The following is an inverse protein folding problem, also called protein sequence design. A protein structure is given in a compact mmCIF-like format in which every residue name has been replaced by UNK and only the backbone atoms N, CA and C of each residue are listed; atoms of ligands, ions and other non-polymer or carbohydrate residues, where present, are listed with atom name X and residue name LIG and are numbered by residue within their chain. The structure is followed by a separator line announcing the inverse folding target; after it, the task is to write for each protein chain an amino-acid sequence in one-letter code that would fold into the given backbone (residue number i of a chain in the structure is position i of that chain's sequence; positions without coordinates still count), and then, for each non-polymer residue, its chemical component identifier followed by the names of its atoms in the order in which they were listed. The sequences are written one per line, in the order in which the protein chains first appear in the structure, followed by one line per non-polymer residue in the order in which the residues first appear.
data_IF_547709605184
#
_entry.id   IF_547709605184
#
_cell.length_a   1.000
_cell.length_b   1.000
_cell.length_c   1.000
_cell.angle_alpha   90.00
_cell.angle_beta   90.00
_cell.angle_gamma   90.00
#
_symmetry.space_group_name_H-M   'P 1'
#
loop_
_entity.id
_entity.type
_entity.pdbx_description
1 polymer ?
#
# COMPACT_ATOMS: atom_id res chain seq x y z
N UNK A 1 -32.63 -13.91 -41.04
CA UNK A 1 -33.78 -12.65 -40.27
C UNK A 1 -35.01 -14.03 -39.59
N UNK A 2 -34.49 -14.33 -38.27
CA UNK A 2 -34.93 -14.68 -37.14
C UNK A 2 -34.72 -14.03 -36.12
N UNK A 3 -36.12 -13.20 -35.78
CA UNK A 3 -35.91 -12.62 -34.05
C UNK A 3 -36.14 -13.34 -33.34
N UNK A 4 -35.63 -14.02 -32.04
CA UNK A 4 -36.11 -14.76 -30.65
C UNK A 4 -36.12 -13.38 -29.39
N UNK A 5 -36.78 -13.25 -28.62
CA UNK A 5 -37.25 -12.58 -27.63
C UNK A 5 -36.50 -12.78 -26.18
N UNK A 6 -36.52 -11.17 -26.00
CA UNK A 6 -35.93 -11.12 -24.32
C UNK A 6 -36.28 -11.81 -23.38
N UNK A 7 -35.87 -12.20 -22.32
CA UNK A 7 -36.36 -12.70 -21.23
C UNK A 7 -35.40 -11.83 -20.25
N UNK A 8 -36.33 -10.81 -19.05
CA UNK A 8 -36.09 -9.83 -18.34
C UNK A 8 -35.73 -10.90 -17.31
N UNK A 9 -34.84 -11.60 -16.39
CA UNK A 9 -35.48 -11.90 -14.95
C UNK A 9 -34.44 -10.85 -13.91
N UNK A 10 -35.52 -9.63 -13.55
CA UNK A 10 -35.22 -9.04 -12.67
C UNK A 10 -35.11 -9.74 -11.11
N UNK A 11 -33.50 -9.71 -10.53
CA UNK A 11 -33.21 -10.27 -9.67
C UNK A 11 -33.08 -9.35 -8.92
N UNK A 12 -34.52 -9.94 -7.37
CA UNK A 12 -34.68 -8.81 -6.16
C UNK A 12 -33.33 -8.51 -5.40
N UNK A 13 -32.96 -6.87 -5.20
CA UNK A 13 -31.97 -7.05 -3.63
C UNK A 13 -32.87 -7.05 -2.66
N UNK A 14 -32.22 -7.75 -1.74
CA UNK A 14 -32.85 -7.92 -0.35
C UNK A 14 -31.69 -7.69 0.74
N UNK A 15 -31.76 -6.34 0.79
CA UNK A 15 -31.23 -5.62 1.92
C UNK A 15 -31.49 -5.87 3.09
N UNK A 16 -30.47 -6.67 3.87
CA UNK A 16 -30.66 -6.83 5.47
C UNK A 16 -29.96 -5.88 6.07
N UNK A 17 -30.44 -5.19 6.67
CA UNK A 17 -29.92 -4.13 7.07
C UNK A 17 -30.69 -4.37 8.70
N UNK A 18 -29.04 -5.12 9.36
CA UNK A 18 -29.25 -5.52 10.60
C UNK A 18 -28.93 -4.57 11.65
N UNK A 19 -29.39 -3.55 12.38
CA UNK A 19 -29.41 -2.76 13.45
C UNK A 19 -28.85 -3.41 14.39
N UNK A 20 -27.18 -3.10 14.79
CA UNK A 20 -26.64 -3.09 16.15
C UNK A 20 -27.05 -2.59 16.97
N UNK A 21 -28.05 -2.33 17.35
CA UNK A 21 -28.42 -1.85 19.04
C UNK A 21 -27.25 -2.53 20.01
N UNK A 22 -26.54 -2.17 21.02
CA UNK A 22 -25.71 -2.29 22.06
C UNK A 22 -25.48 -1.37 22.73
N UNK A 23 -26.48 -0.52 23.45
CA UNK A 23 -26.45 0.76 24.49
C UNK A 23 -25.58 -0.45 25.74
N UNK A 24 -24.68 0.30 26.24
CA UNK A 24 -24.40 -0.25 27.74
C UNK A 24 -23.45 0.81 28.09
N UNK A 25 -24.20 1.84 28.59
CA UNK A 25 -23.45 2.72 29.81
C UNK A 25 -22.56 2.17 30.66
N UNK A 26 -21.55 2.25 31.12
CA UNK A 26 -20.79 1.85 32.15
C UNK A 26 -20.54 3.15 32.30
N UNK A 27 -20.67 2.80 34.26
CA UNK A 27 -21.02 3.93 35.23
C UNK A 27 -19.72 5.25 35.74
N UNK A 28 -19.94 6.53 35.66
CA UNK A 28 -18.49 7.14 36.35
C UNK A 28 -17.98 6.58 37.31
N UNK A 29 -16.75 6.64 37.53
CA UNK A 29 -15.99 6.39 38.38
C UNK A 29 -15.52 8.11 38.87
N UNK A 30 -15.54 8.25 40.20
CA UNK A 30 -14.90 9.15 40.70
C UNK A 30 -14.29 9.71 40.88
N UNK A 31 -13.02 10.69 40.66
CA UNK A 31 -11.71 10.86 40.76
C UNK A 31 -11.37 10.77 42.49
N UNK A 32 -10.86 10.14 42.64
CA UNK A 32 -10.27 10.20 44.32
C UNK A 32 -9.21 11.57 44.24
N UNK A 33 -9.42 12.50 45.70
CA UNK A 33 -8.47 13.16 45.47
C UNK A 33 -7.23 12.99 46.45
N UNK A 34 -5.63 12.68 46.40
CA UNK A 34 -4.28 12.87 46.71
C UNK A 34 -3.59 12.53 45.80
N UNK A 35 -2.19 13.57 45.63
CA UNK A 35 -1.87 14.28 47.38
C UNK A 35 -0.89 15.22 46.68
N UNK A 36 -1.05 16.29 48.00
CA UNK A 36 0.07 17.23 47.60
C UNK A 36 1.50 16.85 47.65
N UNK A 37 2.31 16.85 46.34
CA UNK A 37 3.87 16.42 46.61
C UNK A 37 4.95 17.40 47.78
N UNK A 38 5.81 16.94 48.56
CA UNK A 38 6.30 17.16 49.50
C UNK A 38 7.58 18.22 49.26
N UNK A 39 8.03 19.49 49.90
CA UNK A 39 8.44 20.30 48.99
C UNK A 39 10.25 20.29 48.81
N UNK A 40 10.39 18.80 48.59
CA UNK A 40 12.16 18.26 48.68
C UNK A 40 12.35 17.70 47.73
N UNK A 41 11.88 17.62 46.95
CA UNK A 41 12.20 17.08 45.50
C UNK A 41 12.48 17.75 44.07
N UNK A 42 12.24 19.12 44.14
CA UNK A 42 12.18 20.27 43.11
C UNK A 42 13.65 20.94 42.99
N UNK A 43 14.76 20.27 43.45
CA UNK A 43 16.35 20.62 43.29
C UNK A 43 16.95 19.91 42.01
N UNK A 44 16.48 18.36 41.55
CA UNK A 44 17.10 17.73 40.75
C UNK A 44 16.59 17.58 39.47
N UNK A 45 14.98 18.69 39.32
CA UNK A 45 14.66 18.70 37.82
C UNK A 45 14.67 19.47 37.42
N UNK A 46 15.63 20.88 37.43
CA UNK A 46 15.68 21.65 37.23
C UNK A 46 17.39 22.34 35.89
N UNK A 47 18.19 21.23 35.78
CA UNK A 47 19.31 20.85 35.10
C UNK A 47 18.96 20.18 33.72
N UNK A 48 17.46 19.28 33.37
CA UNK A 48 17.47 19.10 32.15
C UNK A 48 16.37 19.77 31.08
N UNK A 49 16.56 21.03 31.19
CA UNK A 49 15.61 22.42 30.55
C UNK A 49 16.74 22.94 29.59
N UNK A 50 17.85 22.72 29.48
CA UNK A 50 18.66 23.69 27.98
C UNK A 50 19.13 22.32 27.66
N UNK A 51 19.11 22.53 26.33
CA UNK A 51 19.57 22.30 24.84
C UNK A 51 19.29 20.89 23.97
N UNK A 52 17.78 20.93 24.12
CA UNK A 52 17.46 20.45 22.71
C UNK A 52 16.42 21.42 21.93
N UNK A 53 17.45 21.89 20.77
CA UNK A 53 17.46 22.53 19.36
C UNK A 53 16.17 22.35 19.45
N UNK A 54 15.01 22.55 19.44
CA UNK A 54 13.92 21.69 18.19
C UNK A 54 14.35 21.94 17.09
N UNK A 55 15.37 20.91 16.22
CA UNK A 55 15.26 20.95 14.93
C UNK A 55 13.74 20.62 14.73
N UNK A 56 12.91 21.36 14.01
CA UNK A 56 12.27 21.12 12.90
C UNK A 56 12.71 20.20 11.72
N UNK A 57 12.43 19.27 12.12
CA UNK A 57 12.44 17.74 11.73
C UNK A 57 11.34 18.30 10.42
N UNK A 58 11.96 19.26 9.21
CA UNK A 58 11.01 19.57 8.25
C UNK A 58 11.01 17.82 7.87
N UNK A 59 10.08 17.25 7.97
CA UNK A 59 9.85 16.00 7.17
C UNK A 59 9.95 16.42 5.72
N UNK A 60 11.23 16.07 5.25
CA UNK A 60 11.28 15.53 3.50
C UNK A 60 10.38 14.85 2.82
N UNK A 61 8.90 15.52 2.94
CA UNK A 61 8.17 14.81 1.88
C UNK A 61 7.77 14.77 0.52
N UNK A 62 9.00 15.56 0.32
CA UNK A 62 9.42 15.38 -1.36
C UNK A 62 9.93 14.09 -1.57
N UNK A 63 9.82 13.06 -2.40
CA UNK A 63 10.09 12.15 -2.82
C UNK A 63 11.77 12.90 -4.41
N UNK A 64 12.52 12.77 -4.30
CA UNK A 64 13.34 12.66 -5.66
C UNK A 64 13.68 11.76 -6.36
N UNK A 65 13.20 10.56 -6.17
CA UNK A 65 13.18 8.99 -7.16
C UNK A 65 12.28 8.63 -6.72
N UNK A 66 11.79 7.30 -7.81
CA UNK A 66 10.62 6.69 -7.59
C UNK A 66 11.33 5.53 -6.01
N UNK A 67 12.44 5.16 -5.80
CA UNK A 67 12.98 4.26 -4.73
C UNK A 67 12.40 5.32 -3.56
N UNK A 68 12.49 6.48 -3.29
CA UNK A 68 11.99 7.04 -2.05
C UNK A 68 10.47 6.79 -1.57
N UNK A 69 9.63 6.47 -3.02
CA UNK A 69 8.33 6.22 -2.10
C UNK A 69 8.04 4.56 -2.82
N UNK A 70 6.93 4.04 -1.67
CA UNK A 70 6.40 2.55 -1.16
C UNK A 70 5.30 3.20 -1.33
N UNK A 71 4.62 1.51 -1.85
CA UNK A 71 3.27 1.53 -1.62
C UNK A 71 2.39 1.03 -0.28
N UNK A 72 1.83 1.95 0.75
CA UNK A 72 1.17 1.57 1.66
C UNK A 72 -0.06 1.50 1.81
N UNK A 73 -0.43 -0.03 2.69
CA UNK A 73 -1.74 -0.52 3.05
C UNK A 73 -2.01 -0.05 4.02
N UNK A 74 -3.49 0.71 3.90
CA UNK A 74 -4.35 1.73 5.45
C UNK A 74 -4.82 1.19 6.17
N UNK A 75 -5.42 -0.32 5.35
CA UNK A 75 -6.06 -1.06 6.18
C UNK A 75 -5.20 -2.19 7.44
N UNK A 76 -3.63 -1.70 7.08
CA UNK A 76 -2.80 -2.56 8.50
C UNK A 76 -3.16 -2.37 9.71
N UNK A 77 -3.75 -2.00 10.30
CA UNK A 77 -4.58 -1.61 11.58
C UNK A 77 -5.49 -2.18 12.15
N UNK A 78 -6.33 -2.81 11.34
CA UNK A 78 -7.84 -3.59 11.78
C UNK A 78 -7.53 -5.64 11.28
N UNK A 79 -8.69 -5.97 11.97
CA UNK A 79 -9.21 -6.91 11.28
C UNK A 79 -9.14 -7.21 9.71
N UNK A 80 -8.54 -7.50 9.12
CA UNK A 80 -8.45 -8.10 7.65
C UNK A 80 -9.64 -8.13 7.09
N UNK A 81 -10.19 -7.64 6.67
CA UNK A 81 -11.62 -7.54 5.87
C UNK A 81 -10.98 -7.79 4.21
N UNK A 82 -11.69 -9.33 4.57
CA UNK A 82 -11.55 -10.09 3.26
C UNK A 82 -12.18 -9.77 2.06
N UNK A 83 -12.92 -9.14 2.13
CA UNK A 83 -14.23 -8.57 1.01
C UNK A 83 -14.30 -7.28 0.95
N UNK A 84 -12.83 -6.72 1.41
CA UNK A 84 -12.79 -5.18 0.89
C UNK A 84 -11.61 -5.20 -0.08
N UNK A 85 -11.51 -4.16 -1.16
CA UNK A 85 -10.24 -4.35 -1.77
C UNK A 85 -9.49 -3.06 -0.78
N UNK A 86 -8.00 -3.64 -0.90
CA UNK A 86 -7.23 -2.79 -0.28
C UNK A 86 -7.07 -1.46 -0.63
N UNK A 87 -7.15 -0.77 1.27
CA UNK A 87 -6.93 0.65 0.69
C UNK A 87 -5.43 0.80 0.23
N UNK A 88 -5.27 1.05 -0.27
CA UNK A 88 -3.55 1.67 -1.00
C UNK A 88 -3.32 3.11 -1.24
N UNK A 89 -2.06 3.73 -0.78
CA UNK A 89 -1.91 4.65 -1.20
C UNK A 89 -0.17 4.84 -1.32
N UNK A 90 0.86 5.80 -2.53
CA UNK A 90 1.30 6.11 -2.47
C UNK A 90 2.06 6.81 -0.89
N UNK A 91 3.58 6.76 -0.75
CA UNK A 91 4.06 7.58 0.47
C UNK A 91 5.36 7.40 0.36
N UNK A 92 6.44 7.98 1.65
CA UNK A 92 7.87 7.67 1.63
C UNK A 92 8.06 7.02 2.42
N UNK A 93 9.00 6.35 2.56
CA UNK A 93 9.59 5.24 3.98
C UNK A 93 8.89 5.72 5.38
N UNK A 94 9.29 7.21 5.51
CA UNK A 94 8.69 7.76 6.72
C UNK A 94 7.39 7.64 6.71
N UNK A 95 6.72 8.01 5.89
CA UNK A 95 5.40 7.79 5.81
C UNK A 95 4.77 6.60 6.29
N UNK A 96 5.63 5.13 5.76
CA UNK A 96 5.33 3.73 6.03
C UNK A 96 5.98 3.60 7.35
N UNK A 97 6.91 4.00 8.20
CA UNK A 97 7.18 4.24 9.17
C UNK A 97 6.37 4.76 10.40
N UNK A 98 5.63 5.92 10.01
CA UNK A 98 4.86 6.34 10.57
C UNK A 98 3.38 5.38 11.06
N UNK A 99 3.01 4.75 9.64
CA UNK A 99 1.78 4.22 9.60
C UNK A 99 2.21 3.12 10.37
N UNK A 100 2.85 2.25 10.27
CA UNK A 100 3.51 1.45 10.89
C UNK A 100 3.51 1.62 12.50
N UNK A 101 3.62 2.44 12.83
CA UNK A 101 4.08 3.31 14.32
C UNK A 101 1.82 3.25 14.61
N UNK A 102 1.64 4.03 13.67
CA UNK A 102 0.06 4.15 14.50
C UNK A 102 -0.43 2.37 14.73
N UNK A 103 -0.42 1.83 14.02
CA UNK A 103 -0.57 0.05 13.27
C UNK A 103 -0.49 -0.45 14.96
N UNK A 104 0.78 -0.19 15.34
CA UNK A 104 1.74 -0.85 16.52
C UNK A 104 1.14 -0.12 17.61
N UNK A 105 0.89 0.82 17.74
CA UNK A 105 0.09 1.94 19.10
C UNK A 105 -1.42 1.29 19.03
N UNK A 106 -2.15 0.81 18.28
CA UNK A 106 -3.13 0.10 18.32
C UNK A 106 -3.46 -1.53 18.25
N UNK A 107 -2.64 -1.74 18.52
CA UNK A 107 -2.29 -3.04 18.29
C UNK A 107 -2.58 -4.24 19.22
N UNK A 108 -3.54 -3.68 20.35
CA UNK A 108 -4.36 -4.55 21.17
C UNK A 108 -5.02 -5.89 20.30
N UNK A 109 -5.73 -5.70 18.78
CA UNK A 109 -5.80 -6.86 18.37
C UNK A 109 -5.05 -6.66 16.42
N UNK A 110 -4.38 -5.77 16.23
CA UNK A 110 -3.45 -5.74 15.27
C UNK A 110 -2.69 -7.01 14.93
N UNK A 111 -3.12 -8.13 14.70
CA UNK A 111 -2.14 -9.19 14.62
C UNK A 111 -0.81 -8.74 13.37
N UNK A 112 0.10 -9.06 13.61
CA UNK A 112 1.58 -9.07 12.57
C UNK A 112 1.13 -9.75 11.53
N UNK A 113 -0.16 -10.38 11.21
CA UNK A 113 -0.39 -10.38 9.57
C UNK A 113 -0.93 -9.85 8.68
N UNK A 114 -1.14 -8.10 9.03
CA UNK A 114 -1.69 -7.95 7.91
C UNK A 114 0.03 -7.25 7.01
N UNK A 115 1.02 -7.61 7.81
CA UNK A 115 2.54 -7.25 7.35
C UNK A 115 2.51 -7.01 5.61
N UNK A 116 2.78 -6.46 5.23
CA UNK A 116 3.43 -6.34 4.02
C UNK A 116 3.85 -7.63 2.93
N UNK A 117 3.22 -8.33 3.46
CA UNK A 117 2.79 -9.60 2.57
C UNK A 117 1.77 -9.30 1.67
N UNK A 118 1.87 -9.58 0.99
CA UNK A 118 0.41 -9.39 -0.54
C UNK A 118 -0.23 -7.95 -0.93
N UNK A 119 0.99 -6.72 -1.12
CA UNK A 119 0.73 -5.60 -2.12
C UNK A 119 0.32 -6.26 -3.71
N UNK A 120 -0.78 -6.17 -3.86
CA UNK A 120 -0.99 -6.98 -5.48
C UNK A 120 0.27 -6.09 -6.67
N UNK A 121 1.25 -6.83 -6.72
CA UNK A 121 2.40 -6.40 -7.43
C UNK A 121 1.72 -5.42 -8.87
N UNK A 122 0.55 -5.69 -9.11
CA UNK A 122 0.36 -4.32 -10.43
C UNK A 122 0.34 -3.07 -9.74
N UNK A 123 0.03 -2.88 -8.65
CA UNK A 123 0.53 -1.38 -8.15
C UNK A 123 1.89 -0.98 -7.53
N UNK A 124 2.69 0.28 -7.92
CA UNK A 124 3.52 0.61 -7.87
C UNK A 124 3.88 2.29 -7.42
N UNK A 125 4.56 2.53 -6.83
CA UNK A 125 4.56 3.69 -5.79
C UNK A 125 5.56 4.72 -7.10
N UNK A 126 5.42 5.85 -7.87
CA UNK A 126 6.52 6.33 -8.36
C UNK A 126 6.96 8.13 -7.78
N UNK A 127 8.06 8.32 -8.25
CA UNK A 127 8.27 9.69 -7.69
C UNK A 127 7.53 10.98 -8.95
N UNK A 128 6.77 11.35 -9.02
CA UNK A 128 5.98 12.28 -9.96
C UNK A 128 5.69 14.26 -9.23
N UNK A 129 6.46 14.95 -9.59
CA UNK A 129 6.78 16.40 -9.18
C UNK A 129 6.97 16.48 -7.88
N UNK A 130 8.00 15.92 -7.33
CA UNK A 130 8.72 15.86 -5.68
C UNK A 130 7.06 14.98 -4.78
N UNK A 131 6.34 14.24 -5.54
CA UNK A 131 5.30 13.84 -4.47
C UNK A 131 5.64 12.14 -4.94
N UNK A 132 4.81 11.33 -4.16
CA UNK A 132 5.08 10.04 -4.00
C UNK A 132 3.30 9.68 -4.70
N UNK A 133 2.85 8.85 -6.32
CA UNK A 133 1.89 8.69 -6.58
C UNK A 133 2.10 7.13 -6.76
N UNK A 134 0.46 6.67 -6.45
CA UNK A 134 0.37 5.42 -6.78
C UNK A 134 0.23 4.85 -8.03
N UNK A 135 0.78 4.22 -8.82
CA UNK A 135 0.23 3.89 -10.09
C UNK A 135 -0.44 2.37 -10.22
N UNK A 136 -1.63 2.06 -10.77
CA UNK A 136 -1.95 0.70 -11.09
C UNK A 136 -1.32 0.72 -12.25
N UNK A 137 -0.75 -0.90 -12.93
CA UNK A 137 0.10 -0.85 -13.61
C UNK A 137 -1.34 -1.51 -14.76
N UNK A 138 -2.20 -2.26 -14.29
CA UNK A 138 -3.66 -2.29 -14.94
C UNK A 138 -4.37 -1.41 -16.05
N UNK A 139 -3.75 -0.03 -15.57
CA UNK A 139 -4.31 1.04 -16.72
C UNK A 139 -3.41 2.07 -16.43
N UNK A 140 -1.98 1.66 -16.71
CA UNK A 140 -0.89 2.59 -17.21
C UNK A 140 -0.68 2.48 -18.54
N UNK A 141 0.02 3.24 -18.68
CA UNK A 141 1.07 2.98 -19.82
C UNK A 141 2.02 2.21 -20.50
N UNK A 142 2.21 1.68 -19.19
CA UNK A 142 3.49 0.90 -18.79
C UNK A 142 3.02 -0.85 -19.25
N UNK A 143 1.37 -1.15 -19.24
CA UNK A 143 0.91 -2.15 -19.77
C UNK A 143 0.22 -1.83 -21.10
N UNK A 144 0.19 -0.91 -21.63
CA UNK A 144 -0.35 -0.77 -22.99
C UNK A 144 -0.07 -1.80 -23.81
N UNK A 145 -1.01 -2.72 -24.20
CA UNK A 145 -1.29 -3.43 -25.33
C UNK A 145 -2.22 -3.62 -26.83
N UNK A 146 -1.49 -4.70 -27.54
CA UNK A 146 -2.81 -4.75 -28.96
C UNK A 146 -2.93 -6.18 -28.95
N UNK A 147 -1.89 -7.25 -27.86
CA UNK A 147 -2.26 -8.45 -27.71
C UNK A 147 -1.69 -9.45 -27.30
N UNK A 148 -2.07 -10.48 -26.22
CA UNK A 148 -1.80 -11.09 -25.08
C UNK A 148 0.05 -11.12 -25.63
N UNK A 149 0.72 -11.55 -26.81
CA UNK A 149 1.93 -11.40 -26.96
C UNK A 149 2.80 -10.31 -26.86
N UNK A 150 2.17 -9.09 -26.77
CA UNK A 150 2.73 -7.85 -25.93
C UNK A 150 3.69 -7.67 -24.69
N UNK A 151 2.73 -8.83 -24.36
CA UNK A 151 2.99 -8.70 -22.82
C UNK A 151 4.09 -9.78 -21.80
N UNK A 152 4.54 -9.12 -21.20
CA UNK A 152 5.61 -10.19 -20.45
C UNK A 152 5.41 -9.83 -18.49
N UNK A 153 5.80 -10.97 -17.75
CA UNK A 153 5.73 -10.78 -16.75
C UNK A 153 7.01 -10.49 -16.16
N UNK A 154 7.31 -9.93 -15.22
CA UNK A 154 8.22 -8.71 -14.36
C UNK A 154 7.94 -8.63 -13.14
N UNK A 155 9.01 -8.45 -12.49
CA UNK A 155 8.60 -7.86 -11.04
C UNK A 155 8.64 -5.93 -11.02
N UNK A 156 8.02 -5.33 -11.14
CA UNK A 156 8.13 -3.95 -11.16
C UNK A 156 8.86 -3.28 -10.68
N UNK A 157 10.00 -3.57 -11.10
CA UNK A 157 10.84 -2.63 -9.78
C UNK A 157 12.53 -2.70 -10.88
N UNK A 158 13.63 -1.91 -10.13
CA UNK A 158 14.66 -1.42 -10.77
C UNK A 158 14.87 -2.46 -11.32
N UNK A 159 15.73 -4.48 -10.71
CA UNK A 159 16.01 -5.23 -10.98
C UNK A 159 14.92 -6.59 -10.95
N UNK A 160 14.13 -6.77 -12.01
CA UNK A 160 13.25 -7.92 -11.78
C UNK A 160 13.62 -9.05 -11.95
N UNK A 161 14.63 -9.65 -11.03
CA UNK A 161 14.87 -10.58 -10.72
C UNK A 161 14.38 -11.82 -9.50
N UNK A 162 13.69 -11.26 -8.86
CA UNK A 162 12.70 -11.63 -7.36
C UNK A 162 12.05 -10.96 -7.07
N UNK A 163 11.05 -11.34 -6.33
CA UNK A 163 9.71 -11.01 -5.89
C UNK A 163 8.30 -11.05 -7.00
N UNK A 164 7.51 -10.85 -6.51
CA UNK A 164 5.93 -10.90 -6.83
C UNK A 164 6.37 -10.25 -8.62
N UNK A 165 5.91 -10.84 -10.12
CA UNK A 165 5.46 -10.44 -11.23
C UNK A 165 4.30 -9.84 -11.06
N UNK A 166 4.39 -8.84 -11.67
CA UNK A 166 3.36 -7.98 -12.70
C UNK A 166 3.31 -8.39 -14.20
N UNK A 167 1.92 -8.12 -14.78
CA UNK A 167 2.12 -7.93 -15.96
C UNK A 167 2.30 -6.79 -16.51
N UNK A 168 3.11 -6.44 -17.95
CA UNK A 168 3.90 -5.62 -18.22
C UNK A 168 3.85 -5.42 -19.70
N UNK A 169 3.82 -4.41 -20.46
CA UNK A 169 4.23 -4.32 -21.69
C UNK A 169 5.71 -4.37 -22.22
N UNK A 170 5.84 -5.67 -23.19
CA UNK A 170 6.96 -5.80 -23.30
C UNK A 170 7.98 -4.45 -23.61
N UNK A 171 7.85 -3.23 -24.29
CA UNK A 171 8.56 -2.40 -25.31
C UNK A 171 8.21 -1.18 -24.20
N UNK A 172 7.48 -0.97 -23.38
CA UNK A 172 7.14 0.00 -22.45
C UNK A 172 7.97 -0.30 -21.33
N UNK A 173 8.14 -1.56 -20.83
CA UNK A 173 9.20 -1.91 -19.39
C UNK A 173 10.48 -1.02 -19.84
N UNK A 174 11.08 -0.61 -20.64
CA UNK A 174 12.02 0.30 -21.15
C UNK A 174 11.82 1.56 -19.99
N UNK A 175 10.81 2.22 -20.77
CA UNK A 175 10.27 3.39 -20.13
C UNK A 175 9.97 3.31 -18.46
N UNK A 176 9.54 2.44 -18.16
CA UNK A 176 8.91 2.13 -16.66
C UNK A 176 10.53 1.78 -15.37
N UNK A 177 11.34 1.25 -16.40
CA UNK A 177 12.81 0.58 -15.96
C UNK A 177 13.37 2.01 -15.59
N UNK A 178 13.43 3.10 -16.47
CA UNK A 178 13.84 4.35 -16.16
C UNK A 178 13.39 4.97 -15.53
N UNK A 179 12.24 5.41 -15.22
CA UNK A 179 11.47 5.66 -13.99
C UNK A 179 11.90 4.84 -12.77
N UNK A 180 12.26 3.74 -12.70
CA UNK A 180 12.11 3.08 -11.01
C UNK A 180 13.97 2.81 -10.87
N UNK A 181 14.61 3.04 -11.64
CA UNK A 181 16.23 2.87 -11.47
C UNK A 181 16.70 3.68 -11.36
N UNK A 182 17.98 4.02 -10.60
CA UNK A 182 19.12 5.12 -10.97
C UNK A 182 19.47 4.84 -12.54
N UNK A 183 20.78 6.31 -12.78
CA UNK A 183 21.58 5.86 -13.74
C UNK A 183 22.60 4.87 -13.42
N UNK A 184 22.85 4.38 -12.12
CA UNK A 184 24.33 3.95 -12.07
C UNK A 184 23.78 2.53 -11.62
N UNK A 185 22.51 1.81 -11.68
CA UNK A 185 22.12 0.77 -11.37
C UNK A 185 22.56 -0.46 -11.72
N UNK A 186 23.36 -1.38 -11.91
CA UNK A 186 23.23 -2.73 -12.14
C UNK A 186 22.91 -3.61 -11.58
N UNK A 187 22.21 -4.10 -12.44
CA UNK A 187 21.23 -5.00 -12.13
C UNK A 187 22.31 -6.38 -12.83
N UNK A 188 21.98 -7.70 -11.90
CA UNK A 188 22.43 -8.92 -12.37
C UNK A 188 21.37 -9.70 -12.87
N UNK A 189 22.20 -10.27 -14.19
CA UNK A 189 21.34 -11.35 -15.21
C UNK A 189 20.63 -12.30 -14.20
N UNK A 190 19.34 -12.05 -14.53
CA UNK A 190 18.03 -13.17 -14.12
C UNK A 190 18.38 -14.43 -13.80
N UNK A 191 18.47 -15.30 -13.05
CA UNK A 191 18.79 -16.87 -13.57
C UNK A 191 16.70 -17.48 -13.74
N UNK A 192 16.49 -17.71 -14.84
CA UNK A 192 14.79 -18.54 -15.55
C UNK A 192 14.98 -19.64 -15.26
N UNK A 193 13.41 -20.31 -15.39
CA UNK A 193 12.53 -19.74 -15.58
C UNK A 193 11.98 -18.95 -14.10
N UNK A 194 12.20 -17.54 -13.69
CA UNK A 194 11.20 -17.07 -12.61
C UNK A 194 9.34 -17.15 -12.51
N UNK A 195 8.57 -17.24 -13.80
CA UNK A 195 7.02 -17.28 -13.32
C UNK A 195 6.30 -18.37 -13.71
N UNK A 196 6.28 -19.59 -13.19
CA UNK A 196 5.86 -20.64 -14.09
C UNK A 196 4.21 -20.56 -12.84
N UNK A 197 3.08 -20.52 -14.10
CA UNK A 197 1.48 -21.05 -13.23
C UNK A 197 0.96 -19.87 -13.28
N UNK A 198 1.32 -18.84 -14.22
CA UNK A 198 0.91 -17.39 -14.83
C UNK A 198 0.53 -17.24 -16.20
N UNK A 199 -1.11 -16.84 -16.43
CA UNK A 199 -1.01 -16.62 -17.64
C UNK A 199 -1.56 -15.18 -18.09
N UNK A 200 -1.07 -14.90 -19.45
CA UNK A 200 -0.86 -13.55 -19.98
C UNK A 200 -1.71 -13.06 -20.88
N UNK A 201 -2.97 -12.29 -20.88
CA UNK A 201 -3.59 -11.34 -21.49
C UNK A 201 -3.84 -10.46 -21.74
N UNK A 202 -4.31 -9.54 -22.98
CA UNK A 202 -4.76 -8.69 -23.08
C UNK A 202 -5.76 -8.09 -22.96
N UNK A 203 -6.31 -7.06 -21.99
CA UNK A 203 -7.62 -6.63 -21.73
C UNK A 203 -7.46 -5.83 -21.62
N UNK A 204 -8.63 -4.85 -22.31
CA UNK A 204 -9.31 -3.61 -22.62
C UNK A 204 -8.02 -3.12 -22.91
N UNK A 205 -6.83 -3.46 -23.63
CA UNK A 205 -5.67 -2.93 -24.36
C UNK A 205 -4.78 -2.47 -23.16
N UNK A 206 -4.69 -3.46 -21.78
CA UNK A 206 -3.54 -3.46 -20.73
C UNK A 206 -3.10 -5.15 -21.03
N UNK A 207 -2.04 -5.19 -20.10
CA UNK A 207 -1.56 -6.10 -19.88
C UNK A 207 -1.92 -6.92 -18.70
N UNK A 208 -2.38 -7.86 -18.43
CA UNK A 208 -3.27 -8.65 -17.32
C UNK A 208 -2.55 -9.93 -17.02
N UNK A 209 -2.03 -10.15 -16.15
CA UNK A 209 -1.25 -11.06 -15.65
C UNK A 209 -2.12 -11.98 -14.04
N UNK A 210 -2.49 -13.14 -14.81
CA UNK A 210 -3.23 -13.83 -13.52
C UNK A 210 -2.78 -15.35 -13.13
N UNK A 211 -2.79 -15.55 -12.15
CA UNK A 211 -2.48 -16.65 -11.50
C UNK A 211 -3.99 -17.91 -11.56
N UNK A 212 -3.87 -19.11 -12.26
CA UNK A 212 -5.03 -19.69 -12.17
C UNK A 212 -5.26 -20.63 -10.85
#
# INVERSE_FOLDING_TARGET
MRIQPLHVLAWAVLLFVTACQGKTEAPASTPTPSELPTPKEAAHTAQIAKGVAEEEVVAETECVKAKDCVVIELDCCGTCRADEAPQLKAGTQADLLAQTKLCAATAQDCQPACGVFGVDPSYIALCVGGSCELVDLRKSEYSECETADDCQLRPPRCCGCSGEPAALAKDEFGALKAELCDEFETCNPCRLPLYSGYTLDCIEGHCIGERP
#
